data_IF_496494645866
#
_entry.id   IF_496494645866
#
_cell.length_a   1.000
_cell.length_b   1.000
_cell.length_c   1.000
_cell.angle_alpha   90.00
_cell.angle_beta   90.00
_cell.angle_gamma   90.00
#
_symmetry.space_group_name_H-M   'P 1'
#
loop_
_entity.id
_entity.type
_entity.pdbx_description
1 polymer ?
#
# COMPACT_ATOMS: atom_id res chain seq x y z
N UNK A 1 -14.28 16.69 -17.75
CA UNK A 1 -14.88 16.80 -17.14
C UNK A 1 -14.53 17.23 -15.61
N UNK A 2 -15.65 18.03 -14.84
CA UNK A 2 -15.04 18.38 -13.62
C UNK A 2 -16.22 17.94 -12.57
N UNK A 3 -15.38 17.38 -11.48
CA UNK A 3 -16.17 17.01 -10.44
C UNK A 3 -15.49 17.05 -8.85
N UNK A 4 -17.08 16.71 -7.72
CA UNK A 4 -15.97 16.79 -6.67
C UNK A 4 -15.25 15.47 -6.34
N UNK A 5 -14.31 15.11 -5.56
CA UNK A 5 -13.88 13.83 -4.68
C UNK A 5 -14.92 13.01 -4.26
N UNK A 6 -15.80 12.21 -3.71
CA UNK A 6 -16.50 12.06 -2.83
C UNK A 6 -15.80 11.59 -1.60
N UNK A 7 -16.40 11.94 -0.41
CA UNK A 7 -15.95 12.15 0.94
C UNK A 7 -14.85 12.80 0.98
N UNK A 8 -14.38 13.94 0.02
CA UNK A 8 -13.35 15.06 0.46
C UNK A 8 -13.64 16.30 -0.33
N UNK A 9 -12.99 17.38 0.20
CA UNK A 9 -13.07 19.32 -0.22
C UNK A 9 -11.83 19.28 -1.67
N UNK A 10 -11.57 18.27 -2.15
CA UNK A 10 -10.95 18.30 -3.52
C UNK A 10 -11.79 18.03 -4.93
N UNK A 11 -11.28 18.71 -5.73
CA UNK A 11 -11.54 18.67 -7.46
C UNK A 11 -11.31 17.68 -8.12
N UNK A 12 -11.99 17.07 -8.62
CA UNK A 12 -10.67 16.67 -9.76
C UNK A 12 -11.40 17.00 -11.37
N UNK A 13 -10.36 17.60 -11.94
CA UNK A 13 -10.80 18.16 -13.10
C UNK A 13 -9.98 16.87 -14.07
N UNK A 14 -10.95 16.31 -15.40
CA UNK A 14 -10.28 15.57 -16.42
C UNK A 14 -10.48 16.10 -17.62
N UNK A 15 -9.76 16.52 -18.71
CA UNK A 15 -9.39 16.35 -20.26
C UNK A 15 -9.48 15.34 -20.89
N UNK A 16 -10.46 15.28 -21.38
CA UNK A 16 -10.84 13.86 -21.65
C UNK A 16 -9.73 13.85 -23.60
N UNK A 17 -9.58 15.15 -24.21
CA UNK A 17 -8.35 15.12 -24.93
C UNK A 17 -7.14 14.89 -24.65
N UNK A 18 -6.60 15.63 -23.32
CA UNK A 18 -5.17 15.08 -23.04
C UNK A 18 -5.09 13.94 -22.34
N UNK A 19 -6.37 13.18 -21.78
CA UNK A 19 -6.15 12.60 -20.82
C UNK A 19 -5.71 12.63 -19.41
N UNK A 20 -5.29 13.95 -18.96
CA UNK A 20 -4.99 14.53 -17.85
C UNK A 20 -5.92 14.88 -17.07
N UNK A 21 -5.47 14.11 -15.77
CA UNK A 21 -6.39 14.55 -14.56
C UNK A 21 -5.65 15.01 -13.28
N UNK A 22 -6.61 16.47 -13.44
CA UNK A 22 -6.14 17.38 -12.45
C UNK A 22 -6.81 17.44 -10.78
N UNK A 23 -6.35 17.77 -10.11
CA UNK A 23 -6.53 17.86 -8.45
C UNK A 23 -6.41 19.26 -8.11
N UNK A 24 -7.83 20.29 -7.55
CA UNK A 24 -7.42 20.89 -7.07
C UNK A 24 -8.09 21.39 -5.45
N UNK A 25 -7.70 21.86 -4.64
CA UNK A 25 -8.22 22.03 -3.50
C UNK A 25 -9.43 22.80 -3.28
N UNK A 26 -10.15 23.43 -2.45
CA UNK A 26 -11.39 23.68 -2.15
C UNK A 26 -11.53 24.98 -2.76
N UNK A 27 -9.84 26.09 -2.38
CA UNK A 27 -9.83 27.62 -3.07
C UNK A 27 -9.10 27.36 -4.53
N UNK A 28 -9.80 26.35 -5.32
CA UNK A 28 -9.52 26.39 -6.80
C UNK A 28 -7.70 26.35 -6.88
N UNK A 29 -6.69 25.59 -5.92
CA UNK A 29 -5.30 25.78 -6.10
C UNK A 29 -5.05 23.89 -6.86
N UNK A 30 -4.08 24.29 -7.53
CA UNK A 30 -3.93 23.00 -8.19
C UNK A 30 -2.84 22.24 -7.25
N UNK A 31 -3.51 21.40 -6.87
CA UNK A 31 -2.79 20.52 -6.27
C UNK A 31 -1.38 19.23 -7.26
N UNK A 32 -2.13 18.45 -8.17
CA UNK A 32 -1.36 17.76 -8.53
C UNK A 32 -1.77 17.65 -10.18
N UNK A 33 -0.89 17.03 -10.81
CA UNK A 33 -1.55 16.28 -12.33
C UNK A 33 -0.79 14.99 -12.51
N UNK A 34 -1.57 14.27 -12.92
CA UNK A 34 -1.07 13.18 -13.89
C UNK A 34 -1.77 12.64 -15.27
N UNK A 35 -1.09 11.90 -15.99
CA UNK A 35 -1.88 11.71 -17.50
C UNK A 35 -1.81 9.84 -17.07
N UNK A 36 -3.50 9.95 -18.08
CA UNK A 36 -4.10 8.44 -17.28
C UNK A 36 -4.08 8.22 -16.33
N UNK A 37 -4.68 9.19 -15.22
CA UNK A 37 -4.71 8.28 -13.81
C UNK A 37 -5.26 7.82 -13.44
N UNK A 38 -5.52 7.03 -12.51
CA UNK A 38 -6.50 6.25 -12.08
C UNK A 38 -6.39 7.09 -10.12
N UNK A 39 -7.62 6.97 -9.73
CA UNK A 39 -7.98 7.70 -8.63
C UNK A 39 -8.57 6.56 -7.54
N UNK A 40 -7.69 6.82 -6.15
CA UNK A 40 -8.57 5.58 -5.72
C UNK A 40 -8.16 6.53 -3.76
N UNK A 41 -9.65 6.41 -3.62
CA UNK A 41 -9.89 7.44 -2.15
C UNK A 41 -9.66 6.45 -1.25
N UNK A 42 -9.33 6.17 0.12
CA UNK A 42 -9.01 5.70 1.51
C UNK A 42 -9.32 6.27 2.24
N UNK A 43 -10.45 7.83 2.19
CA UNK A 43 -10.44 8.44 3.63
C UNK A 43 -9.35 8.84 4.12
N UNK A 44 -8.43 8.88 4.01
CA UNK A 44 -7.16 9.27 4.82
C UNK A 44 -6.54 10.04 3.61
N UNK A 45 -5.95 9.53 2.76
CA UNK A 45 -5.22 10.30 1.81
C UNK A 45 -6.22 9.80 -0.02
N UNK A 46 -5.72 10.55 -1.23
CA UNK A 46 -5.98 10.08 -2.29
C UNK A 46 -4.71 9.43 -2.79
N UNK A 47 -5.06 8.81 -3.38
CA UNK A 47 -4.17 7.75 -4.10
C UNK A 47 -4.47 8.18 -5.83
N UNK A 48 -3.12 8.26 -6.31
CA UNK A 48 -3.40 8.71 -7.94
C UNK A 48 -1.93 8.47 -8.57
N UNK A 49 -2.48 7.44 -9.36
CA UNK A 49 -1.18 7.14 -10.24
C UNK A 49 -2.09 6.76 -11.80
N UNK A 50 -0.78 5.98 -12.30
CA UNK A 50 -1.18 5.28 -13.69
C UNK A 50 0.27 4.23 -13.70
N UNK A 51 0.72 3.32 -14.73
CA UNK A 51 1.58 2.86 -14.89
C UNK A 51 3.32 3.31 -14.26
N UNK A 52 3.33 4.19 -14.50
CA UNK A 52 4.93 4.64 -14.56
C UNK A 52 5.09 5.97 -13.23
N UNK A 53 3.83 6.50 -12.62
CA UNK A 53 4.00 6.91 -11.45
C UNK A 53 2.90 6.68 -10.49
N UNK A 54 3.58 7.34 -8.87
CA UNK A 54 2.01 7.36 -8.25
C UNK A 54 2.03 8.82 -6.95
N UNK A 55 1.11 9.31 -6.80
CA UNK A 55 1.00 10.18 -6.21
C UNK A 55 0.21 10.27 -5.15
N UNK A 56 0.65 10.79 -3.93
CA UNK A 56 -0.25 10.53 -2.75
C UNK A 56 -0.92 12.12 -2.23
N UNK A 57 -2.01 12.41 -1.78
CA UNK A 57 -2.41 13.76 -1.42
C UNK A 57 -3.38 13.50 0.06
N UNK A 58 -3.01 14.09 0.85
CA UNK A 58 -3.11 14.24 2.09
C UNK A 58 -4.35 15.07 2.33
N UNK A 59 -5.05 14.14 3.47
CA UNK A 59 -6.40 15.57 3.83
C UNK A 59 -6.52 16.96 3.93
N UNK A 60 -4.87 17.29 4.23
CA UNK A 60 -4.52 18.83 4.25
C UNK A 60 -4.09 19.46 2.71
N UNK A 61 -4.82 18.32 1.70
CA UNK A 61 -4.60 18.63 0.41
C UNK A 61 -2.80 18.91 0.18
N UNK A 62 -2.18 18.10 0.35
CA UNK A 62 -0.35 18.41 0.70
C UNK A 62 -0.19 17.00 -0.51
N UNK A 63 0.51 17.19 -1.27
CA UNK A 63 0.67 16.22 -2.49
C UNK A 63 2.11 15.82 -1.97
N UNK A 64 2.11 14.54 -1.78
CA UNK A 64 3.73 13.65 -1.66
C UNK A 64 4.03 12.55 -2.61
N UNK A 65 5.02 12.12 -2.71
CA UNK A 65 5.49 11.20 -3.77
C UNK A 65 5.62 9.75 -2.08
N UNK A 66 5.51 10.11 -0.75
CA UNK A 66 5.70 9.19 0.36
C UNK A 66 4.51 9.25 1.45
N UNK A 67 3.77 8.06 0.71
CA UNK A 67 2.37 7.18 1.27
C UNK A 67 2.96 7.36 2.86
N UNK A 68 3.83 7.38 3.57
CA UNK A 68 4.16 6.99 4.68
C UNK A 68 3.58 7.83 5.83
N UNK A 69 3.71 9.36 5.31
CA UNK A 69 3.32 10.34 5.78
C UNK A 69 1.66 9.88 6.78
N UNK A 70 1.08 8.94 5.80
CA UNK A 70 -0.57 8.50 6.28
C UNK A 70 -0.67 7.43 6.54
N UNK A 71 0.17 6.19 6.92
CA UNK A 71 -0.32 4.70 7.60
C UNK A 71 0.16 4.89 8.78
N UNK A 72 1.53 5.98 9.66
CA UNK A 72 2.18 5.31 10.72
C UNK A 72 2.99 4.53 10.25
N UNK A 73 3.15 3.80 9.24
CA UNK A 73 4.21 2.61 9.12
C UNK A 73 5.26 2.44 9.38
N UNK A 74 5.96 2.06 10.03
CA UNK A 74 7.37 2.24 10.21
C UNK A 74 8.09 1.69 9.38
N UNK A 75 7.34 0.86 8.12
CA UNK A 75 8.52 0.37 7.37
C UNK A 75 7.79 -0.19 6.45
N UNK A 76 8.39 0.34 5.28
CA UNK A 76 7.55 -0.43 3.35
C UNK A 76 8.26 -1.60 2.76
N UNK A 77 7.14 -2.21 2.27
CA UNK A 77 7.93 -3.15 1.46
C UNK A 77 8.52 -2.15 0.38
N UNK A 78 9.93 -2.97 -0.21
CA UNK A 78 10.59 -2.40 -1.77
C UNK A 78 10.96 -3.93 -2.12
N UNK A 79 10.93 -3.67 -3.08
CA UNK A 79 12.23 -4.93 -4.18
C UNK A 79 13.53 -4.32 -4.65
N UNK A 80 14.15 -5.83 -4.67
CA UNK A 80 15.66 -5.32 -5.11
C UNK A 80 15.94 -6.22 -5.58
N UNK A 81 16.45 -6.13 -7.32
CA UNK A 81 16.47 -7.36 -8.14
C UNK A 81 15.11 -8.22 -7.83
N UNK A 82 14.95 -9.61 -7.66
CA UNK A 82 13.88 -10.36 -7.67
C UNK A 82 13.33 -10.70 -6.18
N UNK A 83 14.19 -10.04 -5.15
CA UNK A 83 13.69 -10.24 -4.25
C UNK A 83 12.94 -8.82 -3.17
N UNK A 84 12.21 -9.27 -2.25
CA UNK A 84 11.73 -7.83 -1.51
C UNK A 84 12.31 -8.29 -0.41
N UNK A 85 11.91 -6.81 0.21
CA UNK A 85 12.22 -7.16 1.60
C UNK A 85 11.57 -5.40 2.37
N UNK A 86 12.22 -5.16 3.44
CA UNK A 86 11.43 -3.63 3.96
C UNK A 86 12.16 -2.92 4.34
N UNK A 87 12.02 -1.45 4.11
CA UNK A 87 13.15 0.02 4.28
C UNK A 87 11.86 0.66 5.19
N UNK A 88 12.74 1.41 6.29
CA UNK A 88 11.90 2.22 6.81
C UNK A 88 12.12 3.42 5.97
N UNK A 89 11.50 4.80 6.35
CA UNK A 89 11.14 6.04 6.02
C UNK A 89 12.10 7.06 5.07
N UNK A 90 13.61 6.27 5.86
CA UNK A 90 14.99 7.09 5.09
C UNK A 90 15.37 6.18 3.90
N UNK A 91 14.95 5.02 4.02
CA UNK A 91 15.23 3.64 2.79
C UNK A 91 16.11 3.14 3.40
N UNK A 92 16.82 3.22 5.13
CA UNK A 92 17.36 2.03 5.33
C UNK A 92 16.75 0.71 5.55
N UNK A 93 17.51 -0.21 5.10
CA UNK A 93 17.11 -1.79 5.26
C UNK A 93 16.75 -2.08 6.76
N UNK A 94 15.53 -2.35 7.15
CA UNK A 94 14.98 -2.72 8.57
C UNK A 94 14.56 -4.96 8.20
N UNK A 95 14.63 -5.03 6.49
CA UNK A 95 14.34 -6.64 6.87
C UNK A 95 15.18 -6.67 5.47
N UNK A 96 15.89 -7.49 5.55
CA UNK A 96 16.44 -8.11 4.14
C UNK A 96 15.81 -8.25 2.87
N UNK A 97 16.52 -8.09 1.51
CA UNK A 97 16.00 -8.58 0.00
C UNK A 97 16.00 -10.31 -0.12
N UNK A 98 14.99 -10.96 0.86
CA UNK A 98 15.54 -12.46 0.73
C UNK A 98 13.83 -12.86 0.28
N UNK A 99 13.00 -12.25 0.19
CA UNK A 99 11.60 -12.68 0.38
C UNK A 99 11.28 -12.90 -1.14
N UNK A 100 10.44 -13.77 -1.43
CA UNK A 100 9.83 -13.76 -3.22
C UNK A 100 8.70 -13.34 -3.69
N UNK A 101 7.84 -12.76 -2.57
CA UNK A 101 6.93 -11.72 -2.68
C UNK A 101 6.43 -11.33 -1.26
N UNK A 102 5.52 -10.10 -1.33
CA UNK A 102 5.35 -9.53 0.41
C UNK A 102 4.21 -8.96 0.26
N UNK A 103 3.17 -8.44 1.20
CA UNK A 103 1.99 -7.62 1.20
C UNK A 103 2.90 -6.31 2.05
N UNK A 104 2.10 -5.50 1.71
CA UNK A 104 2.15 -3.92 2.54
C UNK A 104 1.77 -4.19 3.70
N UNK A 105 2.84 -3.39 4.71
CA UNK A 105 1.74 -3.54 5.97
C UNK A 105 0.64 -2.89 5.84
N UNK A 106 -0.15 -3.59 6.58
CA UNK A 106 -1.67 -3.53 6.62
C UNK A 106 -1.85 -2.37 8.08
N UNK A 107 -3.16 -1.62 8.32
CA UNK A 107 -3.67 -0.96 9.19
C UNK A 107 -3.21 -1.68 11.08
N UNK A 108 -2.97 -2.55 11.14
CA UNK A 108 -2.55 -3.32 12.21
C UNK A 108 -1.48 -3.50 12.71
N UNK A 109 -0.65 -3.08 11.61
CA UNK A 109 1.22 -3.36 11.84
C UNK A 109 1.71 -4.95 11.17
N UNK A 110 0.82 -5.11 10.11
CA UNK A 110 1.02 -6.84 9.92
C UNK A 110 1.29 -6.73 8.28
N UNK A 111 2.43 -7.50 8.21
CA UNK A 111 2.60 -8.08 6.44
C UNK A 111 2.63 -9.45 6.30
N UNK A 112 2.42 -9.67 5.22
CA UNK A 112 3.04 -11.08 4.53
C UNK A 112 4.41 -11.69 3.82
N UNK A 113 5.20 -12.28 3.96
CA UNK A 113 6.46 -13.18 3.85
C UNK A 113 5.94 -13.69 3.08
N UNK A 114 6.23 -14.17 1.48
CA UNK A 114 6.68 -15.82 1.35
C UNK A 114 8.18 -16.10 1.03
N UNK A 115 8.86 -17.07 1.62
CA UNK A 115 10.05 -17.42 1.50
C UNK A 115 9.93 -19.39 0.75
N UNK A 116 10.64 -19.86 0.16
CA UNK A 116 10.33 -21.27 -0.27
C UNK A 116 8.62 -21.66 -0.95
N UNK A 117 8.52 -20.34 -1.56
CA UNK A 117 7.10 -21.24 -1.89
C UNK A 117 5.67 -20.94 -0.48
N UNK A 118 6.34 -20.45 1.29
CA UNK A 118 5.85 -20.76 1.76
C UNK A 118 5.29 -19.26 2.63
N UNK A 119 4.18 -19.02 2.85
CA UNK A 119 3.66 -18.04 3.81
C UNK A 119 3.82 -17.69 5.21
N UNK A 120 4.54 -16.59 5.90
CA UNK A 120 5.00 -16.24 6.91
C UNK A 120 4.17 -14.81 7.54
N UNK A 121 4.16 -14.08 8.33
CA UNK A 121 3.73 -12.85 9.10
C UNK A 121 4.90 -12.15 9.40
N UNK A 122 5.15 -10.82 9.35
CA UNK A 122 5.79 -10.02 10.10
C UNK A 122 5.50 -8.68 10.69
N UNK A 123 5.71 -7.81 12.06
CA UNK A 123 5.12 -7.19 12.55
C UNK A 123 5.92 -5.59 11.63
N UNK A 124 5.25 -4.18 11.99
CA UNK A 124 5.64 -3.19 12.04
C UNK A 124 7.31 -2.92 12.42
N UNK A 125 7.63 -3.62 12.99
CA UNK A 125 9.21 -3.50 13.60
C UNK A 125 9.85 -4.64 12.19
N UNK A 126 9.64 -5.03 11.73
CA UNK A 126 10.07 -6.69 10.53
C UNK A 126 10.44 -8.02 11.03
N UNK A 127 9.93 -7.74 12.66
CA UNK A 127 10.01 -9.10 13.03
C UNK A 127 8.98 -10.31 12.99
N UNK A 128 9.56 -11.58 12.71
CA UNK A 128 9.10 -12.44 12.26
C UNK A 128 8.20 -13.20 13.36
N UNK A 129 6.51 -12.63 13.12
CA UNK A 129 5.71 -13.30 14.33
C UNK A 129 4.82 -14.61 14.32
N UNK A 130 4.98 -15.04 12.39
CA UNK A 130 4.86 -16.21 12.06
C UNK A 130 5.74 -16.48 10.86
N UNK A 131 6.26 -17.89 11.47
CA UNK A 131 7.47 -18.15 10.40
C UNK A 131 7.33 -18.74 9.05
N UNK A 132 7.64 -18.43 7.67
CA UNK A 132 6.85 -18.59 6.26
C UNK A 132 6.99 -20.65 6.59
N UNK A 133 6.16 -21.15 6.66
CA UNK A 133 6.00 -21.89 6.80
C UNK A 133 4.48 -23.04 6.29
N UNK A 134 4.01 -22.16 5.80
CA UNK A 134 2.24 -22.23 5.65
C UNK A 134 2.35 -22.01 3.68
N UNK A 135 1.96 -23.03 3.34
CA UNK A 135 1.53 -23.60 1.72
C UNK A 135 0.11 -22.62 1.53
N UNK A 136 0.11 -21.40 1.33
CA UNK A 136 -1.72 -20.99 0.58
C UNK A 136 -1.72 -21.28 -0.80
N UNK A 137 -2.14 -22.02 -1.33
CA UNK A 137 -2.35 -22.51 -3.15
C UNK A 137 -2.79 -21.07 -3.94
N UNK A 138 -1.74 -20.70 -3.82
CA UNK A 138 -1.70 -19.04 -4.89
C UNK A 138 -2.15 -17.68 -4.13
N UNK A 139 -2.79 -17.53 -2.59
CA UNK A 139 -3.10 -16.67 -2.52
C UNK A 139 -2.22 -15.88 -1.41
N UNK A 140 -2.70 -14.96 -1.33
CA UNK A 140 -1.65 -14.40 0.03
C UNK A 140 -2.56 -14.30 1.36
N UNK A 141 -1.84 -13.81 2.46
CA UNK A 141 -2.35 -14.29 3.85
C UNK A 141 -3.42 -13.19 3.92
N UNK A 142 -4.80 -13.40 4.49
CA UNK A 142 -5.92 -12.44 4.51
C UNK A 142 -5.84 -12.34 6.28
N UNK A 143 -5.73 -11.00 6.23
CA UNK A 143 -5.58 -10.21 7.75
C UNK A 143 -7.32 -9.44 8.18
N UNK A 144 -7.86 -10.45 9.03
CA UNK A 144 -9.05 -10.35 9.91
C UNK A 144 -8.98 -9.21 11.27
N UNK A 145 -8.65 -7.51 11.01
CA UNK A 145 -8.86 -7.09 12.40
C UNK A 145 -7.53 -7.33 12.73
N UNK A 146 -6.81 -7.47 14.44
CA UNK A 146 -6.11 -7.24 15.05
C UNK A 146 -5.12 -9.03 14.84
N UNK A 147 -5.84 -9.81 14.29
CA UNK A 147 -5.63 -11.30 13.57
C UNK A 147 -5.11 -11.36 12.62
N UNK A 148 -4.19 -12.72 11.90
CA UNK A 148 -3.71 -12.70 10.53
C UNK A 148 -4.60 -13.89 10.76
N UNK A 149 -5.54 -13.99 9.75
CA UNK A 149 -5.79 -15.56 8.57
C UNK A 149 -4.95 -16.04 7.98
N UNK A 150 -4.39 -16.97 8.61
CA UNK A 150 -3.75 -18.13 7.38
C UNK A 150 -4.11 -19.18 6.71
N UNK A 151 -5.09 -18.88 5.38
CA UNK A 151 -5.75 -19.92 4.72
C UNK A 151 -4.97 -21.24 4.11
N UNK A 152 -5.17 -22.58 4.67
CA UNK A 152 -4.30 -23.82 4.12
C UNK A 152 -4.88 -24.16 3.15
N UNK A 153 -3.98 -24.86 2.49
CA UNK A 153 -4.36 -25.50 1.35
C UNK A 153 -5.31 -26.89 1.03
N UNK A 154 -5.72 -27.09 2.48
CA UNK A 154 -6.71 -27.90 2.81
C UNK A 154 -8.34 -27.20 2.92
N UNK A 155 -8.18 -26.05 2.75
CA UNK A 155 -9.78 -25.36 3.31
C UNK A 155 -9.47 -24.99 5.27
N UNK A 156 -8.38 -25.68 5.81
CA UNK A 156 -8.32 -24.91 7.26
C UNK A 156 -7.50 -23.90 7.88
N UNK A 157 -8.53 -23.14 8.32
CA UNK A 157 -8.38 -21.23 8.59
C UNK A 157 -7.93 -21.49 9.86
N UNK A 158 -6.42 -21.05 10.52
CA UNK A 158 -5.50 -21.10 11.27
C UNK A 158 -5.95 -19.46 11.83
N UNK A 159 -5.99 -19.39 13.30
CA UNK A 159 -6.19 -17.72 13.43
C UNK A 159 -5.12 -18.17 14.68
N UNK A 160 -3.84 -16.53 14.33
CA UNK A 160 -2.91 -16.57 15.43
C UNK A 160 -3.14 -15.27 15.55
N UNK A 161 -2.54 -14.99 17.47
CA UNK A 161 -2.60 -13.61 17.94
C UNK A 161 -1.40 -13.12 18.00
#
# INVERSE_FOLDING_TARGET
SIQQIENTSMIQAVNNSTKMTEIYSKEMKKICELKNATIQNNNTYLKIYNDDEVKYISSEEKETTNVNIFTNNKIFAKKQGDKWGFVDISGKIIVDYKYEKVTEINKYGFAGIKQNGKWGVIDSDGKIIVEPIYKLNDNEPVFIGQYYQVIYGNGEIYYTK
#
